data_IF_313085490381
#
_entry.id   IF_313085490381
#
_cell.length_a   1.000
_cell.length_b   1.000
_cell.length_c   1.000
_cell.angle_alpha   90.00
_cell.angle_beta   90.00
_cell.angle_gamma   90.00
#
_symmetry.space_group_name_H-M   'P 1'
#
loop_
_entity.id
_entity.type
_entity.pdbx_description
1 polymer ?
#
# COMPACT_ATOMS: atom_id res chain seq x y z
N UNK A 1 15.76 -30.73 11.11
CA UNK A 1 15.74 -31.67 10.21
C UNK A 1 15.19 -30.24 8.98
N UNK A 2 16.31 -29.93 7.80
CA UNK A 2 16.18 -29.18 7.13
C UNK A 2 16.19 -29.38 5.44
N UNK A 3 15.31 -28.94 4.73
CA UNK A 3 15.32 -29.53 3.05
C UNK A 3 15.54 -28.12 2.35
N UNK A 4 16.66 -28.25 1.44
CA UNK A 4 17.08 -27.29 -0.02
C UNK A 4 15.67 -27.01 -0.81
N UNK A 5 15.52 -26.20 -0.99
CA UNK A 5 14.43 -25.65 -1.65
C UNK A 5 14.80 -24.24 -2.79
N UNK A 6 14.47 -25.01 -4.06
CA UNK A 6 14.95 -24.18 -5.24
C UNK A 6 13.74 -23.68 -5.97
N UNK A 7 13.23 -22.39 -6.68
CA UNK A 7 12.35 -21.96 -7.33
C UNK A 7 13.33 -21.48 -8.57
N UNK A 8 12.92 -22.58 -9.39
CA UNK A 8 13.92 -22.17 -10.92
C UNK A 8 13.44 -20.98 -11.30
N UNK A 9 11.97 -20.51 -11.75
CA UNK A 9 11.66 -19.84 -12.70
C UNK A 9 12.05 -18.00 -11.78
N UNK A 10 11.60 -17.96 -10.47
CA UNK A 10 12.30 -17.10 -9.65
C UNK A 10 13.83 -16.54 -9.19
N UNK A 11 14.20 -17.54 -9.11
CA UNK A 11 15.83 -18.07 -9.27
C UNK A 11 16.12 -17.53 -7.62
N UNK A 12 15.27 -18.40 -6.82
CA UNK A 12 15.44 -17.97 -5.71
C UNK A 12 15.78 -19.66 -4.68
N UNK A 13 16.45 -19.29 -4.29
CA UNK A 13 16.89 -20.58 -3.19
C UNK A 13 16.81 -20.48 -1.72
N UNK A 14 16.39 -21.27 -0.86
CA UNK A 14 16.82 -21.47 0.78
C UNK A 14 16.06 -22.54 1.34
N UNK A 15 15.99 -22.39 2.57
CA UNK A 15 15.68 -23.74 3.52
C UNK A 15 14.18 -23.86 3.62
N UNK A 16 13.76 -25.16 3.69
CA UNK A 16 12.50 -25.40 3.89
C UNK A 16 12.78 -26.22 5.43
N UNK A 17 11.68 -25.93 6.57
CA UNK A 17 11.68 -26.77 7.38
C UNK A 17 10.97 -28.03 7.25
N UNK A 18 11.86 -29.22 7.38
CA UNK A 18 10.89 -30.58 7.49
C UNK A 18 9.78 -30.79 8.44
N UNK A 19 8.52 -31.03 7.87
CA UNK A 19 7.27 -31.40 8.82
C UNK A 19 6.29 -29.58 8.18
N UNK A 20 7.06 -28.72 7.33
CA UNK A 20 6.36 -27.64 6.99
C UNK A 20 5.87 -27.80 5.56
N UNK A 21 4.49 -26.99 5.42
CA UNK A 21 4.09 -27.31 3.60
C UNK A 21 5.21 -26.45 2.49
N UNK A 22 5.01 -27.19 1.48
CA UNK A 22 5.91 -26.20 0.24
C UNK A 22 5.28 -24.76 0.01
N UNK A 23 4.11 -24.60 0.47
CA UNK A 23 3.47 -23.00 0.13
C UNK A 23 3.95 -22.08 1.21
N UNK A 24 4.37 -22.87 2.70
CA UNK A 24 4.73 -21.58 3.73
C UNK A 24 5.89 -21.30 3.35
N UNK A 25 7.14 -22.43 3.18
CA UNK A 25 7.96 -22.68 2.73
C UNK A 25 8.35 -21.34 1.68
N UNK A 26 7.36 -21.54 0.27
CA UNK A 26 8.32 -20.58 -0.43
C UNK A 26 7.64 -19.10 -0.24
N UNK A 27 6.56 -18.94 0.85
CA UNK A 27 6.39 -17.84 1.03
C UNK A 27 7.22 -16.73 1.89
N UNK A 28 8.02 -18.29 2.81
CA UNK A 28 9.20 -17.17 3.68
C UNK A 28 10.36 -16.91 2.70
N UNK A 29 10.51 -17.49 1.94
CA UNK A 29 11.26 -17.55 0.64
C UNK A 29 11.44 -16.23 -0.29
N UNK A 30 10.28 -15.63 0.04
CA UNK A 30 9.73 -14.60 -1.09
C UNK A 30 8.96 -14.70 -2.32
N UNK A 31 8.52 -16.07 -2.64
CA UNK A 31 7.83 -17.04 -3.44
C UNK A 31 6.41 -16.70 -3.29
N UNK A 32 5.95 -15.87 -4.50
CA UNK A 32 4.30 -15.62 -3.86
C UNK A 32 3.50 -16.73 -4.82
N UNK A 33 3.07 -17.77 -4.26
CA UNK A 33 1.64 -18.78 -4.94
C UNK A 33 0.78 -18.05 -4.41
N UNK A 34 -0.34 -18.32 -5.19
CA UNK A 34 -2.08 -18.10 -5.26
C UNK A 34 -2.40 -19.39 -4.30
N UNK A 35 -3.10 -19.08 -3.81
CA UNK A 35 -4.18 -19.92 -2.85
C UNK A 35 -5.59 -19.85 -2.76
N UNK A 36 -6.35 -19.50 -3.42
CA UNK A 36 -7.60 -18.85 -2.90
C UNK A 36 -8.67 -19.80 -2.26
N UNK A 37 -8.62 -20.92 -2.30
CA UNK A 37 -9.18 -21.58 -1.61
C UNK A 37 -8.61 -21.81 0.03
N UNK A 38 -7.47 -20.93 0.37
CA UNK A 38 -7.06 -20.70 1.80
C UNK A 38 -6.62 -22.24 2.39
N UNK A 39 -5.92 -22.69 1.43
CA UNK A 39 -5.33 -24.37 1.53
C UNK A 39 -6.25 -25.19 1.86
N UNK A 40 -7.63 -25.41 1.58
CA UNK A 40 -8.54 -26.30 1.67
C UNK A 40 -8.56 -27.76 0.99
N UNK A 41 -7.62 -27.25 -0.77
CA UNK A 41 -7.33 -28.85 -1.62
C UNK A 41 -8.95 -28.51 -2.02
N UNK A 42 -9.23 -27.43 -2.45
CA UNK A 42 -10.89 -26.97 -3.14
C UNK A 42 -10.63 -26.28 -4.41
N UNK A 43 -9.19 -25.90 -4.74
CA UNK A 43 -8.84 -25.70 -5.64
C UNK A 43 -7.53 -25.84 -6.77
N UNK A 44 -6.79 -25.57 -7.59
CA UNK A 44 -5.68 -25.69 -7.87
C UNK A 44 -4.72 -24.79 -8.01
N UNK A 45 -5.17 -23.52 -8.03
CA UNK A 45 -4.21 -21.85 -7.80
C UNK A 45 -3.03 -22.36 -7.53
N UNK A 46 -2.85 -23.04 -6.67
CA UNK A 46 -1.61 -23.05 -5.73
C UNK A 46 -0.35 -24.47 -6.49
N UNK A 47 -0.70 -25.04 -7.36
CA UNK A 47 -0.08 -26.33 -8.17
C UNK A 47 1.15 -25.42 -8.62
N UNK A 48 2.21 -26.31 -8.52
CA UNK A 48 3.69 -26.04 -8.85
C UNK A 48 3.81 -27.38 -9.52
N UNK A 49 4.89 -26.95 -10.78
CA UNK A 49 6.04 -28.43 -10.54
C UNK A 49 6.79 -29.01 -10.43
N UNK A 50 6.87 -30.02 -9.66
CA UNK A 50 8.25 -30.44 -8.84
C UNK A 50 9.14 -30.93 -9.87
N UNK A 51 10.18 -30.63 -10.16
CA UNK A 51 11.53 -31.05 -11.37
C UNK A 51 12.28 -32.09 -10.45
N UNK A 52 12.24 -32.18 -9.06
CA UNK A 52 13.10 -32.71 -8.43
C UNK A 52 13.05 -32.80 -6.97
N UNK A 53 13.01 -33.86 -6.65
CA UNK A 53 12.85 -33.90 -5.31
C UNK A 53 11.74 -34.20 -4.52
N UNK A 54 10.86 -35.03 -5.60
CA UNK A 54 9.35 -35.42 -4.84
C UNK A 54 9.42 -36.36 -3.55
N UNK A 55 10.54 -37.04 -3.63
CA UNK A 55 10.71 -38.42 -2.47
C UNK A 55 10.68 -37.38 -1.05
N UNK A 56 10.93 -36.42 -1.16
CA UNK A 56 11.58 -35.82 0.14
C UNK A 56 9.51 -34.82 0.65
N UNK A 57 8.99 -34.95 0.00
CA UNK A 57 7.61 -34.57 -0.33
C UNK A 57 6.68 -36.07 0.09
N UNK A 58 5.96 -35.33 1.03
CA UNK A 58 4.83 -36.52 1.34
C UNK A 58 3.70 -37.24 -0.11
N UNK A 59 3.36 -38.25 -0.23
CA UNK A 59 2.72 -38.84 -0.94
C UNK A 59 1.57 -38.12 -1.21
N UNK A 60 0.62 -37.98 -2.33
CA UNK A 60 0.05 -37.29 -3.04
C UNK A 60 -1.37 -37.46 -2.14
N UNK A 61 -2.13 -36.20 -1.85
CA UNK A 61 -3.44 -35.97 -1.28
C UNK A 61 -4.47 -36.43 -1.74
N UNK A 62 -5.69 -36.85 -1.34
CA UNK A 62 -7.09 -37.25 -2.49
C UNK A 62 -7.37 -35.85 -3.08
N UNK A 63 -7.14 -34.85 -2.16
CA UNK A 63 -7.30 -33.78 -2.52
C UNK A 63 -6.43 -33.05 -4.42
N UNK A 64 -4.94 -33.67 -4.00
CA UNK A 64 -4.38 -33.50 -5.16
C UNK A 64 -4.54 -34.36 -6.22
N UNK A 65 -5.40 -35.62 -6.11
CA UNK A 65 -5.83 -36.57 -6.98
C UNK A 65 -7.36 -36.27 -7.55
N UNK A 66 -7.72 -35.30 -6.80
CA UNK A 66 -9.65 -34.64 -6.93
C UNK A 66 -9.43 -33.81 -8.16
N UNK A 67 -7.91 -32.31 -7.82
CA UNK A 67 -7.58 -31.26 -8.41
C UNK A 67 -6.98 -31.41 -9.30
N UNK A 68 -6.21 -32.28 -9.42
CA UNK A 68 -5.23 -32.68 -10.91
C UNK A 68 -5.55 -33.61 -11.49
N UNK A 69 -5.46 -33.85 -12.22
CA UNK A 69 -5.51 -34.72 -13.55
C UNK A 69 -4.31 -35.11 -13.50
N UNK A 70 -4.55 -36.80 -14.22
CA UNK A 70 -3.39 -38.01 -14.65
C UNK A 70 -2.47 -37.33 -14.86
N UNK A 71 -2.79 -36.64 -15.87
CA UNK A 71 -1.94 -36.26 -16.86
C UNK A 71 -1.01 -34.62 -16.03
N UNK A 72 -1.40 -34.47 -15.51
CA UNK A 72 -0.97 -33.05 -15.11
C UNK A 72 -0.12 -33.75 -13.55
N UNK A 73 -0.60 -34.51 -12.69
CA UNK A 73 0.13 -35.43 -11.70
C UNK A 73 1.43 -36.28 -12.27
N UNK A 74 1.27 -36.83 -13.64
CA UNK A 74 2.48 -37.57 -14.45
C UNK A 74 3.42 -36.73 -14.92
N UNK A 75 3.04 -35.04 -14.98
CA UNK A 75 4.42 -34.22 -15.02
C UNK A 75 4.67 -33.98 -13.74
N UNK A 76 4.44 -34.09 -12.39
CA UNK A 76 5.10 -33.69 -11.38
C UNK A 76 4.35 -32.42 -10.66
N UNK A 77 3.04 -32.35 -11.31
CA UNK A 77 2.72 -31.50 -10.78
C UNK A 77 1.48 -31.75 -9.02
N UNK A 78 2.14 -30.79 -8.13
CA UNK A 78 1.84 -31.03 -6.76
C UNK A 78 0.93 -29.55 -6.83
N UNK A 79 -0.24 -29.68 -5.45
CA UNK A 79 -0.65 -28.51 -4.87
C UNK A 79 0.07 -28.37 -3.45
N UNK A 80 1.18 -27.12 -3.72
CA UNK A 80 1.77 -26.68 -2.41
C UNK A 80 1.24 -26.72 -1.08
N UNK A 81 -0.14 -26.38 -1.40
CA UNK A 81 -0.93 -26.38 -0.13
C UNK A 81 -0.71 -27.62 0.56
N UNK A 82 -0.84 -28.50 0.08
CA UNK A 82 -1.12 -30.03 0.54
C UNK A 82 0.29 -30.64 0.57
N UNK A 83 1.19 -30.32 -0.15
CA UNK A 83 2.54 -30.99 -0.75
C UNK A 83 3.22 -30.75 1.21
N UNK A 84 3.42 -31.69 1.74
CA UNK A 84 4.15 -31.74 3.13
C UNK A 84 6.01 -32.16 2.89
N UNK A 85 6.54 -31.32 3.22
CA UNK A 85 7.95 -31.69 3.15
C UNK A 85 8.11 -32.63 4.53
N UNK A 86 8.61 -33.86 3.98
CA UNK A 86 8.68 -35.21 4.91
C UNK A 86 9.87 -35.35 5.14
N UNK A 87 11.23 -35.64 4.23
CA UNK A 87 12.44 -35.54 4.29
C UNK A 87 13.47 -34.70 4.21
N UNK A 88 15.13 -34.81 4.34
CA UNK A 88 16.28 -34.10 4.26
C UNK A 88 16.47 -34.14 2.29
N UNK A 89 16.78 -33.17 2.01
CA UNK A 89 16.90 -33.25 0.62
C UNK A 89 16.68 -32.21 -0.28
N UNK A 90 17.31 -31.64 -1.67
CA UNK A 90 16.80 -30.94 -2.39
C UNK A 90 15.71 -31.21 -2.76
N UNK A 91 14.75 -29.88 -3.04
CA UNK A 91 13.18 -29.71 -3.95
C UNK A 91 13.63 -29.00 -4.73
N UNK A 92 13.44 -28.99 -6.21
CA UNK A 92 13.25 -28.02 -7.21
C UNK A 92 12.00 -28.14 -7.65
N UNK A 93 11.12 -26.69 -7.81
CA UNK A 93 10.20 -26.26 -7.86
C UNK A 93 9.76 -25.47 -9.27
N UNK A 94 9.19 -25.84 -10.04
CA UNK A 94 8.76 -24.94 -10.80
C UNK A 94 7.16 -24.36 -10.76
N UNK A 95 7.07 -22.63 -10.52
CA UNK A 95 6.05 -21.84 -10.48
C UNK A 95 4.84 -22.24 -11.76
N UNK A 96 3.66 -22.07 -11.98
CA UNK A 96 3.24 -21.21 -13.30
C UNK A 96 3.66 -19.96 -13.23
N UNK A 97 3.82 -19.47 -14.56
CA UNK A 97 3.84 -18.29 -14.78
C UNK A 97 3.04 -17.45 -14.05
N UNK A 98 3.26 -16.28 -13.50
CA UNK A 98 2.72 -14.95 -13.30
C UNK A 98 2.52 -13.96 -14.31
N UNK A 99 1.23 -14.12 -14.63
CA UNK A 99 1.31 -13.05 -15.69
C UNK A 99 1.51 -11.51 -15.09
N UNK A 100 2.48 -10.91 -15.46
CA UNK A 100 3.02 -9.67 -14.97
C UNK A 100 1.91 -8.74 -15.45
N UNK A 101 1.02 -8.72 -14.10
CA UNK A 101 0.18 -7.43 -14.15
C UNK A 101 0.68 -6.42 -13.45
N UNK A 102 1.02 -5.04 -13.72
CA UNK A 102 1.13 -4.47 -13.29
C UNK A 102 0.72 -4.34 -12.05
N UNK A 103 1.92 -3.78 -11.13
CA UNK A 103 1.13 -3.36 -9.58
C UNK A 103 -0.40 -2.36 -9.29
N UNK A 104 -1.23 -3.05 -9.05
CA UNK A 104 -2.06 -2.56 -8.78
C UNK A 104 -1.88 -0.75 -8.87
N UNK A 105 -1.68 0.02 -7.69
CA UNK A 105 -1.38 1.24 -7.96
C UNK A 105 -1.03 2.26 -9.22
N UNK A 106 0.11 1.43 -9.87
CA UNK A 106 0.14 1.43 -10.82
C UNK A 106 -0.69 1.45 -12.15
N UNK A 107 -1.75 0.47 -12.43
CA UNK A 107 -2.46 0.39 -13.13
C UNK A 107 -3.35 1.48 -12.75
N UNK A 108 -4.45 1.68 -11.65
CA UNK A 108 -4.75 2.52 -11.02
C UNK A 108 -4.65 3.60 -11.67
N UNK A 109 -3.41 4.20 -11.04
CA UNK A 109 -2.76 5.62 -11.77
C UNK A 109 -2.38 5.46 -13.29
N UNK A 110 -2.67 4.86 -14.20
CA UNK A 110 -2.42 5.13 -15.31
C UNK A 110 -4.00 5.56 -16.16
N UNK A 111 -4.63 4.37 -15.65
CA UNK A 111 -5.73 4.30 -15.82
C UNK A 111 -6.63 5.39 -15.43
N UNK A 112 -6.86 6.16 -14.33
CA UNK A 112 -7.29 7.37 -13.48
C UNK A 112 -6.68 8.63 -14.61
N UNK A 113 -5.33 8.54 -14.92
CA UNK A 113 -4.67 9.15 -15.99
C UNK A 113 -4.89 9.26 -17.31
N UNK A 114 -5.14 8.24 -18.23
CA UNK A 114 -5.68 8.08 -19.57
C UNK A 114 -7.34 8.78 -19.41
N UNK A 115 -8.21 8.42 -18.53
CA UNK A 115 -9.30 8.73 -17.92
C UNK A 115 -9.71 10.23 -18.23
N UNK A 116 -8.77 10.94 -16.84
CA UNK A 116 -8.56 12.50 -16.77
C UNK A 116 -7.77 13.18 -17.71
N UNK A 117 -7.11 12.47 -18.61
CA UNK A 117 -6.56 13.31 -20.22
C UNK A 117 -7.46 13.58 -20.96
N UNK A 118 -8.91 12.12 -21.11
CA UNK A 118 -9.91 12.07 -22.55
C UNK A 118 -10.77 13.49 -21.90
N UNK A 119 -10.75 13.54 -20.82
CA UNK A 119 -11.72 14.50 -20.31
C UNK A 119 -11.77 16.18 -20.84
N UNK A 120 -13.06 16.99 -20.88
CA UNK A 120 -13.11 18.29 -21.66
C UNK A 120 -12.45 19.32 -20.43
N UNK A 121 -12.22 20.11 -20.27
CA UNK A 121 -11.19 21.14 -19.88
C UNK A 121 -12.67 21.31 -18.47
N UNK A 122 -13.78 21.78 -18.83
CA UNK A 122 -14.28 21.93 -16.98
C UNK A 122 -14.42 20.82 -16.50
N UNK A 123 -14.59 19.98 -16.74
CA UNK A 123 -14.48 18.23 -16.24
C UNK A 123 -13.48 17.68 -15.61
N UNK A 124 -12.11 18.13 -16.37
CA UNK A 124 -10.95 18.44 -15.25
C UNK A 124 -10.41 19.40 -14.52
N UNK A 125 -11.31 20.29 -14.57
CA UNK A 125 -11.04 21.44 -13.46
C UNK A 125 -12.43 21.05 -12.22
N UNK A 126 -13.45 20.56 -12.49
CA UNK A 126 -14.18 20.32 -11.57
C UNK A 126 -13.62 18.61 -11.33
N UNK A 127 -12.81 18.06 -11.04
CA UNK A 127 -12.27 16.53 -10.97
C UNK A 127 -11.22 16.90 -9.78
N UNK A 128 -10.75 18.09 -10.40
CA UNK A 128 -9.38 18.90 -9.18
C UNK A 128 -9.69 19.58 -8.07
N UNK A 129 -10.73 19.92 -8.24
CA UNK A 129 -11.56 20.56 -7.11
C UNK A 129 -11.93 19.76 -6.00
N UNK A 130 -12.77 18.71 -6.98
CA UNK A 130 -13.44 17.66 -6.07
C UNK A 130 -11.67 16.81 -5.35
N UNK A 131 -11.17 16.42 -5.57
CA UNK A 131 -9.97 15.70 -5.14
C UNK A 131 -9.25 16.66 -4.01
N UNK A 132 -9.17 17.90 -4.04
CA UNK A 132 -9.05 18.73 -2.99
C UNK A 132 -9.58 19.06 -1.70
N UNK A 133 -10.94 19.08 -2.07
CA UNK A 133 -11.71 18.99 -1.47
C UNK A 133 -11.60 18.09 -0.21
N UNK A 134 -11.17 17.03 -0.92
CA UNK A 134 -11.20 15.80 -0.34
C UNK A 134 -10.07 15.75 0.82
N UNK A 135 -9.08 15.85 0.00
CA UNK A 135 -7.40 16.01 0.54
C UNK A 135 -7.36 17.07 1.80
N UNK A 136 -8.22 18.27 1.88
CA UNK A 136 -8.77 19.36 2.70
C UNK A 136 -8.98 18.69 3.91
N UNK A 137 -10.33 18.02 3.64
CA UNK A 137 -11.57 17.54 4.80
C UNK A 137 -10.65 15.82 5.58
N UNK A 138 -9.74 15.20 4.88
CA UNK A 138 -8.77 14.36 5.48
C UNK A 138 -7.62 14.98 6.23
N UNK A 139 -6.77 16.37 5.64
CA UNK A 139 -6.07 16.75 6.60
C UNK A 139 -6.93 17.72 7.96
N UNK A 140 -8.04 18.08 7.65
CA UNK A 140 -8.57 18.70 8.88
C UNK A 140 -9.50 17.91 9.68
N UNK A 141 -9.52 16.53 9.15
CA UNK A 141 -9.90 14.78 10.47
C UNK A 141 -8.77 14.85 10.85
N UNK A 142 -7.77 14.61 10.58
CA UNK A 142 -6.14 14.23 11.87
C UNK A 142 -6.20 15.35 11.80
N UNK A 143 -6.42 17.02 11.78
CA UNK A 143 -5.76 17.93 12.58
C UNK A 143 -6.66 18.16 13.83
N UNK A 144 -8.37 17.56 13.87
CA UNK A 144 -9.32 17.94 14.69
C UNK A 144 -9.38 16.32 15.91
N UNK A 145 -8.55 15.14 15.41
CA UNK A 145 -8.26 13.90 16.18
C UNK A 145 -7.37 14.13 16.55
N UNK A 146 -6.14 15.15 16.93
CA UNK A 146 -5.02 15.19 17.25
C UNK A 146 -5.09 15.62 18.69
N UNK A 147 -5.16 15.02 19.69
CA UNK A 147 -5.78 15.53 20.97
C UNK A 147 -4.90 16.85 21.73
N UNK A 148 -3.86 17.36 21.28
CA UNK A 148 -3.05 18.58 22.07
C UNK A 148 -2.94 19.53 21.53
N UNK A 149 -2.98 20.11 20.41
CA UNK A 149 -2.23 21.18 20.29
C UNK A 149 -3.12 22.20 18.63
N UNK A 150 -4.29 21.97 18.30
CA UNK A 150 -5.08 22.70 17.32
C UNK A 150 -6.38 23.28 17.17
N UNK A 151 -6.68 23.99 18.79
CA UNK A 151 -7.90 24.56 19.14
C UNK A 151 -7.26 26.15 18.58
N UNK A 152 -6.63 26.67 19.10
CA UNK A 152 -6.43 27.78 18.66
C UNK A 152 -6.03 28.10 16.83
N UNK A 153 -5.52 27.35 16.08
CA UNK A 153 -5.09 28.17 14.98
C UNK A 153 -6.40 27.19 13.96
N UNK A 154 -6.74 26.37 14.43
CA UNK A 154 -8.57 26.18 13.22
C UNK A 154 -9.18 27.18 13.48
N UNK A 155 -9.32 28.40 14.92
CA UNK A 155 -10.97 28.93 15.29
C UNK A 155 -9.93 30.37 14.54
N UNK A 156 -8.53 30.43 14.18
CA UNK A 156 -7.68 31.37 13.29
C UNK A 156 -8.17 31.34 11.95
N UNK A 157 -8.37 30.28 11.61
CA UNK A 157 -8.56 29.52 9.88
C UNK A 157 -10.32 29.93 9.69
N UNK A 158 -11.37 29.21 10.56
CA UNK A 158 -12.50 29.76 10.22
C UNK A 158 -12.98 31.23 10.47
N UNK A 159 -11.82 32.16 11.17
CA UNK A 159 -12.48 33.46 11.44
C UNK A 159 -12.29 34.08 10.10
N UNK A 160 -11.07 33.74 9.14
CA UNK A 160 -11.00 34.65 8.03
C UNK A 160 -11.92 33.85 6.75
N UNK A 161 -12.53 32.66 6.78
CA UNK A 161 -13.57 32.38 6.21
C UNK A 161 -14.89 32.92 6.60
N UNK A 162 -15.16 34.06 7.21
CA UNK A 162 -16.26 34.66 7.59
C UNK A 162 -17.20 33.57 8.30
N UNK A 163 -16.91 32.16 8.85
CA UNK A 163 -17.63 31.98 9.79
C UNK A 163 -17.67 32.33 11.33
N UNK A 164 -18.74 33.63 11.18
CA UNK A 164 -18.77 33.72 12.79
C UNK A 164 -19.42 32.70 13.80
N UNK A 165 -18.79 31.91 14.98
CA UNK A 165 -19.05 31.02 15.73
C UNK A 165 -19.13 32.06 17.15
N UNK A 166 -20.15 32.50 17.14
CA UNK A 166 -20.48 33.65 18.44
C UNK A 166 -20.38 33.11 19.40
N UNK A 167 -18.91 34.03 20.02
CA UNK A 167 -18.19 33.93 21.07
C UNK A 167 -19.46 34.67 22.51
N UNK A 168 -20.29 35.03 22.35
CA UNK A 168 -21.06 36.03 23.27
C UNK A 168 -21.34 35.45 24.30
N UNK A 169 -21.30 33.69 24.67
CA UNK A 169 -22.09 33.37 25.54
C UNK A 169 -21.14 33.26 27.14
N UNK A 170 -19.83 33.47 26.88
CA UNK A 170 -18.73 32.76 27.74
C UNK A 170 -18.30 34.33 28.30
N UNK A 171 -18.48 35.42 27.67
CA UNK A 171 -17.85 36.53 28.45
C UNK A 171 -18.89 37.48 29.78
N UNK A 172 -20.41 37.02 29.06
CA UNK A 172 -21.17 37.34 30.31
C UNK A 172 -21.36 36.55 31.50
N UNK A 173 -20.42 35.52 31.75
CA UNK A 173 -20.71 34.67 32.94
C UNK A 173 -19.38 34.39 33.46
N UNK A 174 -18.44 35.71 33.07
CA UNK A 174 -17.09 35.42 33.76
C UNK A 174 -17.18 36.82 35.03
N UNK A 175 -17.04 36.06 36.43
CA UNK A 175 -16.78 37.46 37.59
C UNK A 175 -16.06 38.20 37.31
N UNK A 176 -16.55 39.83 37.62
CA UNK A 176 -15.59 40.83 37.45
C UNK A 176 -14.25 40.88 37.79
N UNK A 177 -14.17 40.51 38.54
CA UNK A 177 -12.52 40.13 39.62
C UNK A 177 -11.59 39.72 38.43
N UNK A 178 -11.89 39.50 37.23
CA UNK A 178 -10.96 38.52 36.43
C UNK A 178 -10.99 39.50 35.07
N UNK A 179 -11.35 40.41 35.08
CA UNK A 179 -11.45 41.83 34.36
C UNK A 179 -9.99 42.00 34.45
N UNK A 180 -9.09 42.29 33.51
CA UNK A 180 -7.62 43.13 33.56
C UNK A 180 -7.91 44.55 33.33
N UNK A 181 -7.71 45.35 33.93
CA UNK A 181 -7.85 47.06 33.52
C UNK A 181 -6.67 47.40 32.72
N UNK A 182 -7.14 47.67 31.67
CA UNK A 182 -6.22 48.74 29.56
C UNK A 182 -4.94 49.27 30.54
N UNK A 183 -4.18 48.32 30.31
CA UNK A 183 -2.17 49.14 30.26
C UNK A 183 -2.05 49.26 29.18
N UNK A 184 -1.97 50.78 28.75
CA UNK A 184 -1.48 51.34 27.00
C UNK A 184 -0.03 50.97 27.34
N UNK A 185 0.37 50.31 25.60
CA UNK A 185 1.27 50.98 25.05
C UNK A 185 1.60 50.07 24.16
N UNK A 186 1.46 50.58 22.83
CA UNK A 186 2.00 49.88 21.47
C UNK A 186 3.15 50.31 21.49
N UNK A 187 4.13 49.57 20.52
CA UNK A 187 4.34 50.38 19.45
C UNK A 187 4.28 49.14 18.26
N UNK A 188 4.07 49.53 17.23
CA UNK A 188 3.78 49.44 16.25
C UNK A 188 5.25 48.50 15.22
N UNK A 189 5.34 47.24 15.26
CA UNK A 189 6.61 46.81 13.87
C UNK A 189 6.02 45.98 12.79
N UNK A 190 6.35 46.85 11.68
CA UNK A 190 6.32 46.09 10.75
C UNK A 190 6.85 45.10 10.39
N UNK A 191 6.51 44.29 9.71
CA UNK A 191 6.95 42.88 9.40
C UNK A 191 7.37 42.94 7.83
N UNK A 192 8.73 43.44 6.98
CA UNK A 192 9.22 43.16 6.02
C UNK A 192 8.57 42.22 5.34
N UNK A 193 8.24 42.74 3.90
CA UNK A 193 7.96 41.56 2.79
C UNK A 193 9.23 40.57 3.02
N UNK A 194 8.59 39.35 2.62
CA UNK A 194 9.38 38.17 2.03
C UNK A 194 9.47 38.08 0.43
N UNK A 195 10.56 38.26 0.15
CA UNK A 195 10.80 37.97 -1.34
C UNK A 195 10.49 36.98 -1.88
N UNK A 196 10.27 37.25 -3.48
CA UNK A 196 10.14 36.77 -4.36
C UNK A 196 10.72 35.13 -4.47
N UNK A 197 10.14 34.47 -4.61
CA UNK A 197 9.75 33.25 -5.07
C UNK A 197 10.53 32.92 -6.67
N UNK A 198 11.69 32.21 -6.78
CA UNK A 198 12.36 32.25 -8.41
C UNK A 198 11.49 31.12 -9.16
N UNK A 199 11.08 31.61 -10.52
CA UNK A 199 10.20 30.98 -11.68
C UNK A 199 10.95 29.80 -11.82
N UNK A 200 9.72 28.32 -11.47
CA UNK A 200 10.55 26.66 -12.06
C UNK A 200 9.85 27.08 -13.30
N UNK A 201 10.56 27.40 -14.96
CA UNK A 201 10.45 27.32 -15.91
C UNK A 201 11.90 27.57 -16.45
N UNK A 202 13.40 26.67 -16.39
CA UNK A 202 14.34 26.82 -16.93
C UNK A 202 14.84 25.93 -16.77
N UNK A 203 15.18 24.62 -16.52
CA UNK A 203 15.86 23.07 -16.34
C UNK A 203 15.57 22.48 -17.22
N UNK A 204 15.40 22.49 -18.45
CA UNK A 204 15.42 21.65 -19.39
C UNK A 204 15.92 21.95 -21.02
N UNK A 205 17.31 21.38 -20.71
CA UNK A 205 18.07 21.42 -21.54
C UNK A 205 19.63 21.23 -20.77
N UNK A 206 20.21 20.10 -19.97
CA UNK A 206 21.37 20.07 -19.24
C UNK A 206 21.80 18.33 -19.07
N UNK A 207 21.14 17.53 -19.89
CA UNK A 207 21.36 15.78 -19.70
C UNK A 207 21.94 15.26 -21.09
N UNK A 208 22.27 16.17 -21.87
CA UNK A 208 22.27 15.42 -23.48
C UNK A 208 24.41 15.58 -22.85
N UNK A 209 24.85 15.09 -22.03
CA UNK A 209 25.93 15.03 -22.22
C UNK A 209 26.65 14.28 -21.12
N UNK A 210 26.40 12.98 -21.15
CA UNK A 210 27.66 12.53 -20.10
C UNK A 210 27.06 11.29 -19.73
N UNK A 211 26.99 10.09 -20.71
CA UNK A 211 26.28 8.83 -20.09
C UNK A 211 26.43 8.02 -21.12
#
# INVERSE_FOLDING_TARGET
MEAELKFERENISGIGVVGSYLIDASRRLGVEIFDDCGRLGLCDSCAVTVKSGAEFLSEPTKAEIEQLSEERRANGERLTCQAKIVGEGEIVVLTHEKKEEKPHHERVNEEFRKEFDALPLEQKVSRLMELEAVTLSETFSFILNSPYTLGGKLVEFLSGFGLKFEKDDKDAKRPDEHKEEPTAEEPENEPEKPAAAPDLDEAVEAEEKES
#
